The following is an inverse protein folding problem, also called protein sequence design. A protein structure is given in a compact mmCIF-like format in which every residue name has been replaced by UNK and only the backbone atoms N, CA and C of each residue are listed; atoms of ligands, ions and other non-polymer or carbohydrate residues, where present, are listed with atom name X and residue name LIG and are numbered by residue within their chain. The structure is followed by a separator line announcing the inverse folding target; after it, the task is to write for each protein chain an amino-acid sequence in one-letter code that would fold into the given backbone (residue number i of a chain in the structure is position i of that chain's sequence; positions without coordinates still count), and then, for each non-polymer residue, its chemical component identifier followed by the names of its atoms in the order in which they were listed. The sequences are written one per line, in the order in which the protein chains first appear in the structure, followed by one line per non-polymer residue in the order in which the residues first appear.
data_IF_432017603324
#
_entry.id   IF_432017603324
#
_cell.length_a   1.000
_cell.length_b   1.000
_cell.length_c   1.000
_cell.angle_alpha   90.00
_cell.angle_beta   90.00
_cell.angle_gamma   90.00
#
_symmetry.space_group_name_H-M   'P 1'
#
loop_
_entity.id
_entity.type
_entity.pdbx_description
1 polymer ?
#
# COMPACT_ATOMS: atom_id res chain seq x y z
N UNK A 1 -29.35 17.85 -6.03
CA UNK A 1 -29.79 19.14 -5.41
C UNK A 1 -28.78 20.38 -5.76
N UNK A 2 -28.93 21.55 -6.55
CA UNK A 2 -28.27 22.55 -6.86
C UNK A 2 -27.30 23.13 -6.04
N UNK A 3 -25.81 23.12 -5.94
CA UNK A 3 -24.82 23.66 -4.43
C UNK A 3 -25.33 25.31 -4.97
N UNK A 4 -26.06 25.69 -3.80
CA UNK A 4 -26.37 26.81 -3.63
C UNK A 4 -24.70 27.85 -3.94
N UNK A 5 -24.99 28.78 -4.84
CA UNK A 5 -23.04 30.04 -4.88
C UNK A 5 -22.72 29.99 -3.62
N UNK A 6 -21.86 29.14 -2.81
CA UNK A 6 -21.27 29.49 -1.61
C UNK A 6 -20.00 30.01 -2.04
N UNK A 7 -19.80 31.25 -1.46
CA UNK A 7 -18.39 32.22 -2.28
C UNK A 7 -17.74 31.33 -1.11
N UNK A 8 -16.44 30.67 -1.47
CA UNK A 8 -15.20 30.35 -0.75
C UNK A 8 -14.17 31.62 -0.36
N UNK A 9 -14.12 32.22 1.11
CA UNK A 9 -13.18 32.86 1.39
C UNK A 9 -11.81 32.50 1.24
N UNK A 10 -10.93 32.61 0.98
CA UNK A 10 -9.08 32.12 1.06
C UNK A 10 -8.39 33.11 1.14
N UNK A 11 -7.57 33.15 1.87
CA UNK A 11 -6.71 34.35 2.33
C UNK A 11 -5.77 33.84 2.02
N UNK A 12 -4.60 34.46 1.39
CA UNK A 12 -3.52 33.82 0.89
C UNK A 12 -1.99 34.43 2.21
N UNK A 13 -1.64 33.24 2.44
CA UNK A 13 -0.75 33.21 3.68
C UNK A 13 0.91 33.52 3.01
N UNK A 14 1.01 34.75 3.45
CA UNK A 14 2.68 35.05 2.58
C UNK A 14 3.66 34.43 4.06
N UNK A 15 4.69 33.60 3.62
CA UNK A 15 5.86 33.26 4.17
C UNK A 15 6.72 34.06 4.81
N UNK A 16 7.80 35.01 3.31
CA UNK A 16 8.51 35.79 3.57
C UNK A 16 8.83 36.02 1.91
N UNK A 17 8.68 37.11 1.29
CA UNK A 17 9.40 37.51 0.03
C UNK A 17 8.38 35.98 -0.32
N UNK A 18 9.49 35.54 -1.44
CA UNK A 18 9.21 34.81 -3.29
C UNK A 18 8.99 33.10 -2.32
N UNK A 19 8.63 33.39 -1.19
CA UNK A 19 8.72 31.51 -0.69
C UNK A 19 7.63 30.80 -1.10
N UNK A 20 7.53 29.66 -1.56
CA UNK A 20 6.39 29.18 -2.05
C UNK A 20 6.84 27.69 -1.23
N UNK A 21 6.33 27.25 -0.26
CA UNK A 21 6.56 26.14 0.22
C UNK A 21 5.91 25.06 -0.64
N UNK A 22 6.04 23.55 -0.44
CA UNK A 22 5.97 22.62 -0.74
C UNK A 22 5.43 21.62 0.25
N UNK A 23 5.99 21.79 1.38
CA UNK A 23 5.41 20.69 2.48
C UNK A 23 4.41 22.00 3.57
N UNK A 24 3.73 21.45 3.86
CA UNK A 24 3.17 22.37 5.18
C UNK A 24 2.37 20.82 6.15
N UNK A 25 2.29 21.23 7.28
CA UNK A 25 1.72 20.50 8.57
C UNK A 25 1.56 21.81 9.99
N UNK A 26 0.21 20.75 10.15
CA UNK A 26 0.21 22.12 11.72
C UNK A 26 0.69 21.33 13.02
N UNK A 27 1.81 21.91 13.67
CA UNK A 27 2.52 21.46 14.67
C UNK A 27 2.26 21.89 15.58
N UNK A 28 1.91 21.85 16.94
CA UNK A 28 1.96 22.80 18.13
C UNK A 28 1.47 23.78 18.33
N UNK A 29 0.48 24.39 17.81
CA UNK A 29 -0.09 26.25 17.16
C UNK A 29 0.56 26.21 16.46
N UNK A 30 1.40 25.83 15.58
CA UNK A 30 1.95 26.35 14.65
C UNK A 30 1.57 26.38 13.12
N UNK A 31 1.97 26.76 12.33
CA UNK A 31 1.58 26.21 10.75
C UNK A 31 3.10 26.33 10.08
N UNK A 32 3.63 25.00 9.86
CA UNK A 32 4.84 24.71 9.50
C UNK A 32 4.83 24.55 8.51
N UNK A 33 5.67 24.84 7.74
CA UNK A 33 6.13 24.64 6.05
C UNK A 33 7.40 24.88 5.40
N UNK A 34 7.89 24.03 4.52
CA UNK A 34 9.25 23.76 3.94
C UNK A 34 8.89 23.55 2.49
N UNK A 35 10.45 23.25 2.02
CA UNK A 35 10.74 22.71 0.58
C UNK A 35 10.39 23.88 -0.61
N UNK A 36 10.02 24.96 -0.04
CA UNK A 36 10.60 26.29 -1.03
C UNK A 36 11.86 26.28 -2.20
N UNK A 37 11.58 26.40 -3.29
CA UNK A 37 12.26 26.01 -4.40
C UNK A 37 13.85 27.14 -4.17
N UNK A 38 13.85 28.40 -3.58
CA UNK A 38 14.09 29.37 -2.84
C UNK A 38 14.97 28.59 -1.95
N UNK A 39 14.80 27.76 -1.20
CA UNK A 39 14.75 27.59 0.09
C UNK A 39 14.98 26.05 0.82
N UNK A 40 15.40 25.33 0.26
CA UNK A 40 15.21 23.37 0.12
C UNK A 40 15.51 23.17 1.26
N UNK A 41 16.40 23.91 2.04
CA UNK A 41 16.79 23.39 3.61
C UNK A 41 16.29 24.16 4.31
N UNK A 42 15.11 24.95 4.28
CA UNK A 42 14.83 25.93 5.64
C UNK A 42 13.27 25.43 5.78
N UNK A 43 12.90 25.11 6.95
CA UNK A 43 11.95 25.01 7.32
C UNK A 43 11.30 26.89 8.00
N UNK A 44 9.74 26.91 7.86
CA UNK A 44 9.56 28.18 8.49
C UNK A 44 8.40 28.07 9.28
N UNK A 45 7.88 28.50 10.32
CA UNK A 45 6.87 28.38 11.33
C UNK A 45 6.24 29.72 11.78
N UNK A 46 5.19 29.58 11.88
CA UNK A 46 4.39 30.93 12.48
C UNK A 46 3.98 30.98 13.40
N UNK A 47 3.50 32.19 13.96
CA UNK A 47 3.81 32.56 15.44
C UNK A 47 2.39 31.81 16.19
N UNK A 48 3.19 31.74 17.73
CA UNK A 48 1.67 30.82 18.10
C UNK A 48 0.39 31.26 18.26
N UNK A 49 -0.13 30.66 18.06
CA UNK A 49 -1.60 30.81 18.03
C UNK A 49 -2.24 31.89 16.90
N UNK A 50 -0.99 32.46 15.71
CA UNK A 50 -1.88 33.23 14.46
C UNK A 50 -0.80 32.56 13.55
N UNK A 51 -1.59 31.33 13.07
CA UNK A 51 -1.25 30.20 12.07
C UNK A 51 -0.99 31.27 10.73
N UNK A 52 -1.59 32.22 10.89
CA UNK A 52 -1.94 32.81 9.36
C UNK A 52 -0.49 34.32 9.12
N UNK A 53 0.48 34.32 9.96
CA UNK A 53 1.42 35.35 10.26
C UNK A 53 3.50 34.31 10.73
N UNK A 54 4.10 34.66 9.53
CA UNK A 54 5.16 33.98 9.60
C UNK A 54 5.87 35.19 10.63
N UNK A 55 5.48 36.29 10.92
CA UNK A 55 6.41 37.88 11.03
C UNK A 55 6.03 37.78 12.49
N UNK A 56 4.82 37.53 13.06
CA UNK A 56 4.48 37.14 14.45
C UNK A 56 5.35 36.87 15.56
N UNK A 57 5.16 36.97 17.01
CA UNK A 57 5.92 36.97 17.87
C UNK A 57 6.13 35.40 17.77
N UNK A 58 6.80 34.63 18.18
CA UNK A 58 6.86 32.97 18.12
C UNK A 58 7.29 32.57 16.62
N UNK A 59 7.52 33.28 15.44
CA UNK A 59 7.81 32.73 14.09
C UNK A 59 8.90 32.81 14.30
N UNK A 60 9.43 31.88 13.11
CA UNK A 60 11.03 31.85 12.90
C UNK A 60 11.03 31.43 11.80
N UNK A 61 12.76 30.96 11.50
CA UNK A 61 12.62 29.94 10.02
C UNK A 61 13.90 28.92 11.12
N UNK A 62 13.91 27.86 10.64
CA UNK A 62 15.55 26.94 11.08
C UNK A 62 16.30 26.70 9.69
N UNK A 63 17.92 26.92 9.61
CA UNK A 63 18.11 26.22 8.04
C UNK A 63 18.50 24.68 8.54
N UNK A 64 18.62 23.58 7.57
CA UNK A 64 18.98 22.57 8.11
C UNK A 64 20.34 22.29 7.05
N UNK A 65 21.48 21.15 7.43
CA UNK A 65 22.45 20.92 6.56
C UNK A 65 21.87 19.96 5.12
N UNK A 66 20.67 19.97 5.03
CA UNK A 66 20.44 18.76 3.97
C UNK A 66 18.50 19.24 3.51
N UNK A 67 18.62 19.21 2.19
CA UNK A 67 16.97 19.25 1.65
C UNK A 67 16.04 18.50 2.62
N UNK A 68 15.13 19.50 2.69
CA UNK A 68 14.20 18.39 2.97
C UNK A 68 13.23 18.08 2.08
N UNK A 69 12.47 17.04 1.92
CA UNK A 69 11.61 16.09 1.26
C UNK A 69 10.48 16.14 2.08
N UNK A 70 9.94 16.30 2.99
CA UNK A 70 8.62 16.26 3.60
C UNK A 70 8.80 16.32 5.27
N UNK A 71 7.66 16.86 5.86
CA UNK A 71 7.53 17.25 7.53
C UNK A 71 6.48 16.49 7.98
N UNK A 72 6.17 15.57 9.34
CA UNK A 72 5.29 15.26 9.79
C UNK A 72 5.11 15.56 11.20
N UNK A 73 4.01 16.05 11.90
CA UNK A 73 3.80 16.29 13.24
C UNK A 73 3.49 14.53 13.54
N UNK A 74 4.66 14.43 14.99
CA UNK A 74 4.31 12.76 15.22
C UNK A 74 4.68 13.01 16.70
N UNK A 75 3.00 12.55 17.50
CA UNK A 75 3.82 12.52 18.52
C UNK A 75 3.77 14.26 19.30
N UNK A 76 5.09 14.34 20.17
CA UNK A 76 5.24 15.51 20.45
C UNK A 76 6.10 16.71 19.73
N UNK A 77 6.97 15.90 18.76
CA UNK A 77 7.54 16.35 18.35
C UNK A 77 7.37 16.63 16.49
N UNK A 78 7.44 17.79 15.60
CA UNK A 78 8.03 17.59 14.37
C UNK A 78 9.47 16.55 13.76
N UNK A 79 8.98 15.55 12.87
CA UNK A 79 9.84 14.71 12.11
C UNK A 79 10.25 15.70 11.13
N UNK A 80 11.31 15.83 10.38
CA UNK A 80 11.72 16.14 9.31
C UNK A 80 12.87 15.25 8.83
N UNK A 81 12.00 15.10 7.49
CA UNK A 81 12.27 14.16 5.92
C UNK A 81 13.30 14.99 5.11
N UNK A 82 14.50 14.85 5.42
CA UNK A 82 15.60 15.33 4.43
C UNK A 82 15.68 14.01 3.49
N UNK A 83 16.62 14.39 2.17
CA UNK A 83 17.06 13.86 1.33
C UNK A 83 18.09 12.50 1.67
N UNK A 84 19.22 13.00 2.52
CA UNK A 84 19.80 12.05 3.42
C UNK A 84 19.84 11.77 5.03
N UNK A 85 19.16 12.78 5.63
CA UNK A 85 18.91 12.53 6.53
C UNK A 85 17.54 12.64 7.54
N UNK A 86 17.75 12.66 8.93
CA UNK A 86 15.87 12.69 9.29
C UNK A 86 16.39 13.59 10.57
N UNK A 87 15.66 14.38 11.07
CA UNK A 87 15.95 15.49 12.29
C UNK A 87 14.34 15.63 13.05
N UNK A 88 14.61 15.54 14.00
CA UNK A 88 13.29 15.85 15.61
C UNK A 88 13.54 17.29 15.93
N UNK A 89 12.60 18.03 15.44
CA UNK A 89 12.22 19.52 16.14
C UNK A 89 11.19 19.17 17.03
N UNK A 90 11.91 19.59 18.90
CA UNK A 90 11.10 19.57 19.91
C UNK A 90 11.06 21.49 19.77
N UNK A 91 10.08 21.36 21.16
CA UNK A 91 9.94 22.48 21.85
C UNK A 91 9.32 24.21 20.89
N UNK A 92 8.84 23.50 19.87
CA UNK A 92 8.92 24.80 18.71
C UNK A 92 8.38 26.25 19.63
N UNK A 93 7.61 25.68 20.79
CA UNK A 93 6.67 27.15 21.43
C UNK A 93 7.63 27.93 22.16
N UNK A 94 8.77 27.58 22.50
CA UNK A 94 10.11 28.00 23.40
C UNK A 94 11.57 28.73 22.85
N UNK A 95 11.65 29.78 22.51
CA UNK A 95 12.90 29.98 21.53
C UNK A 95 13.60 29.68 22.48
N UNK A 96 13.92 29.35 24.01
CA UNK A 96 15.13 29.64 24.47
C UNK A 96 15.29 27.74 24.80
N UNK A 97 14.35 26.99 24.39
CA UNK A 97 14.74 25.46 24.34
C UNK A 97 14.25 24.74 22.96
N UNK A 98 13.89 25.31 22.29
CA UNK A 98 13.98 24.40 21.12
C UNK A 98 14.85 24.25 20.31
N UNK A 99 15.08 22.88 19.78
CA UNK A 99 16.11 22.11 19.40
C UNK A 99 15.67 21.28 18.74
N UNK A 100 16.46 21.06 17.59
CA UNK A 100 16.66 20.47 16.21
C UNK A 100 18.10 19.12 16.30
N UNK A 101 17.29 17.83 16.74
CA UNK A 101 18.12 17.08 16.97
C UNK A 101 18.37 16.16 15.71
N UNK A 102 19.16 15.36 15.10
CA UNK A 102 19.31 14.04 14.23
C UNK A 102 18.87 13.04 14.84
N UNK A 103 18.38 12.23 13.93
CA UNK A 103 17.62 11.34 14.60
C UNK A 103 18.59 9.96 13.57
N UNK A 104 19.00 10.35 12.61
CA UNK A 104 19.76 9.39 11.70
C UNK A 104 20.48 10.90 10.54
N UNK A 105 21.72 10.83 10.08
CA UNK A 105 22.19 11.46 8.96
C UNK A 105 22.72 10.41 6.98
N UNK A 106 22.05 9.33 7.64
CA UNK A 106 22.77 8.39 6.68
C UNK A 106 21.88 7.61 5.53
N UNK A 107 19.92 8.21 6.48
CA UNK A 107 19.13 7.88 6.23
C UNK A 107 18.39 8.59 5.52
N UNK A 108 17.35 9.20 4.28
CA UNK A 108 16.67 9.60 4.34
C UNK A 108 15.22 9.63 3.47
N UNK A 109 14.62 10.52 3.02
CA UNK A 109 13.30 9.94 2.38
C UNK A 109 13.56 10.62 1.18
N UNK A 110 12.81 9.55 -0.14
CA UNK A 110 12.99 10.05 -1.40
C UNK A 110 11.63 10.83 -2.09
N UNK A 111 10.60 10.91 -0.90
CA UNK A 111 9.59 11.59 -1.51
C UNK A 111 8.30 11.83 0.02
N UNK A 112 8.19 12.82 0.27
CA UNK A 112 7.14 13.14 1.30
C UNK A 112 5.88 12.36 1.30
N UNK A 113 5.10 12.25 -0.09
CA UNK A 113 4.47 12.14 -0.09
C UNK A 113 3.80 10.49 0.66
N UNK A 114 5.32 9.54 0.41
CA UNK A 114 5.48 8.11 1.03
C UNK A 114 5.70 8.32 2.79
N UNK A 115 5.24 9.42 3.05
CA UNK A 115 5.27 9.43 4.61
C UNK A 115 3.94 9.10 5.32
N UNK A 116 3.91 8.28 6.08
CA UNK A 116 2.71 7.87 6.61
C UNK A 116 2.29 7.60 8.29
N UNK A 117 1.94 7.25 8.72
CA UNK A 117 1.58 6.95 10.48
C UNK A 117 1.05 5.92 10.53
N UNK A 118 1.62 4.59 10.68
CA UNK A 118 1.33 3.16 10.69
C UNK A 118 1.71 2.48 11.68
N UNK A 119 0.75 1.85 12.67
CA UNK A 119 1.12 1.19 13.96
C UNK A 119 1.74 1.68 15.16
N UNK A 120 1.85 3.31 15.45
CA UNK A 120 2.27 4.02 16.12
C UNK A 120 4.12 4.57 15.72
N UNK A 121 3.87 4.01 14.49
CA UNK A 121 5.64 4.74 14.50
C UNK A 121 5.24 5.45 12.30
N UNK A 122 6.06 6.38 12.27
CA UNK A 122 6.27 6.40 10.81
C UNK A 122 6.67 5.78 9.61
N UNK A 123 6.09 5.50 8.70
CA UNK A 123 6.65 4.56 7.53
C UNK A 123 6.84 5.82 6.06
N UNK A 124 7.80 4.99 5.51
CA UNK A 124 8.25 6.13 4.83
C UNK A 124 9.59 5.50 3.78
N UNK A 125 9.55 6.15 2.55
CA UNK A 125 10.63 5.18 1.38
C UNK A 125 11.70 6.07 1.45
N UNK A 126 12.63 5.19 1.48
CA UNK A 126 14.05 5.35 1.57
C UNK A 126 14.49 5.15 0.31
N UNK A 127 16.06 4.89 0.06
CA UNK A 127 16.67 5.05 -1.53
C UNK A 127 16.82 3.35 -0.89
N UNK A 128 16.92 2.47 0.04
CA UNK A 128 16.89 1.07 -0.13
C UNK A 128 15.55 0.55 0.36
N UNK A 129 14.10 1.29 0.55
CA UNK A 129 13.27 0.67 0.61
C UNK A 129 12.32 1.19 1.78
N UNK A 130 11.41 0.92 2.03
CA UNK A 130 10.71 1.53 2.78
C UNK A 130 11.00 0.83 4.17
N UNK A 131 11.24 2.17 5.20
CA UNK A 131 11.68 2.16 6.49
C UNK A 131 10.36 2.60 7.96
N UNK A 132 10.99 2.22 9.11
CA UNK A 132 10.39 2.71 10.27
C UNK A 132 11.16 3.52 10.82
N UNK A 133 10.57 5.30 11.22
CA UNK A 133 11.39 6.09 11.98
C UNK A 133 12.23 5.32 13.44
N UNK A 134 11.38 4.63 14.15
CA UNK A 134 11.59 3.94 14.87
C UNK A 134 12.90 3.02 15.09
N UNK A 135 12.90 2.29 14.02
CA UNK A 135 14.10 1.20 13.52
C UNK A 135 15.07 2.10 13.46
N UNK A 136 14.57 3.25 12.67
CA UNK A 136 15.66 4.11 12.63
C UNK A 136 16.90 4.74 13.65
N UNK A 137 15.80 5.07 14.99
CA UNK A 137 16.45 5.73 15.95
C UNK A 137 17.48 4.82 17.02
N UNK A 138 17.28 3.87 16.64
CA UNK A 138 17.89 2.44 17.70
C UNK A 138 19.33 1.93 17.03
N UNK A 139 20.01 2.97 15.72
CA UNK A 139 20.77 2.26 15.15
C UNK A 139 21.93 2.99 15.89
N UNK A 140 22.57 2.50 16.88
CA UNK A 140 24.07 1.72 17.23
C UNK A 140 24.37 0.18 16.55
N UNK A 141 23.44 -0.25 16.05
CA UNK A 141 23.69 -1.49 15.39
C UNK A 141 23.05 -1.98 14.03
N UNK A 142 23.69 -2.55 13.38
CA UNK A 142 23.32 -3.08 11.91
C UNK A 142 22.35 -3.74 11.19
N UNK A 143 21.27 -3.85 12.00
CA UNK A 143 20.06 -4.31 11.45
C UNK A 143 18.31 -2.90 11.07
N UNK A 144 19.12 -2.33 10.01
CA UNK A 144 18.50 -1.10 9.37
C UNK A 144 17.55 -1.87 8.64
N UNK A 145 16.52 -3.11 9.17
CA UNK A 145 15.74 -3.79 8.30
C UNK A 145 14.78 -2.92 7.33
N UNK A 146 15.06 -2.77 6.19
CA UNK A 146 13.69 -2.62 5.21
C UNK A 146 12.58 -3.17 5.18
N UNK A 147 11.60 -3.23 5.92
CA UNK A 147 10.23 -3.91 6.06
C UNK A 147 10.27 -4.32 4.80
N UNK A 148 10.44 -4.26 3.32
CA UNK A 148 10.20 -3.87 1.70
C UNK A 148 11.42 -5.22 1.76
N UNK A 149 11.83 -6.29 2.40
CA UNK A 149 12.57 -6.97 1.42
C UNK A 149 12.04 -7.93 0.42
N UNK A 150 11.15 -8.19 1.23
CA UNK A 150 9.84 -9.12 0.43
C UNK A 150 10.04 -8.83 -1.49
N UNK A 151 9.39 -7.08 -1.41
CA UNK A 151 9.34 -6.80 -2.92
C UNK A 151 10.29 -5.77 -3.48
N UNK A 152 11.98 -5.78 -3.01
CA UNK A 152 13.00 -5.24 -3.46
C UNK A 152 13.58 -5.28 -4.54
N UNK A 153 12.97 -6.01 -5.23
CA UNK A 153 13.13 -5.21 -7.14
C UNK A 153 12.79 -4.52 -7.06
N UNK A 154 11.31 -4.72 -6.95
CA UNK A 154 10.04 -3.53 -7.27
C UNK A 154 10.46 -2.08 -6.61
N UNK A 155 10.55 -2.09 -5.13
CA UNK A 155 10.92 -1.11 -4.42
C UNK A 155 12.31 -0.31 -5.15
N UNK A 156 13.41 -1.10 -5.63
CA UNK A 156 14.48 -0.56 -5.90
C UNK A 156 14.39 0.11 -7.24
N UNK A 157 13.73 -0.35 -8.57
CA UNK A 157 12.99 0.36 -9.60
C UNK A 157 12.38 1.41 -8.93
N UNK A 158 11.80 1.88 -8.05
CA UNK A 158 10.63 2.56 -7.90
C UNK A 158 11.50 3.76 -7.26
N UNK A 159 12.56 3.60 -6.43
CA UNK A 159 13.44 4.65 -6.13
C UNK A 159 14.22 5.13 -6.63
N UNK A 160 14.97 4.68 -7.90
CA UNK A 160 15.51 4.57 -9.18
C UNK A 160 14.70 5.69 -9.97
N UNK A 161 13.69 6.31 -10.37
CA UNK A 161 12.80 6.68 -10.91
C UNK A 161 11.96 7.36 -10.64
N UNK A 162 12.02 7.80 -8.82
CA UNK A 162 10.61 8.27 -8.05
C UNK A 162 10.61 9.97 -8.57
N UNK A 163 11.16 10.64 -9.20
CA UNK A 163 11.47 12.27 -10.16
C UNK A 163 9.94 11.66 -10.94
N UNK A 164 10.32 10.73 -11.75
CA UNK A 164 9.33 10.58 -12.43
C UNK A 164 8.13 10.18 -12.70
N UNK A 165 7.69 10.25 -10.93
CA UNK A 165 6.58 9.30 -10.72
C UNK A 165 5.28 10.64 -10.01
N UNK A 166 4.04 10.31 -10.18
CA UNK A 166 3.30 11.06 -8.95
C UNK A 166 3.28 10.01 -7.99
N UNK A 167 3.68 10.47 -6.54
CA UNK A 167 3.54 9.45 -5.51
C UNK A 167 2.34 9.91 -4.43
N UNK A 168 1.42 8.84 -4.38
CA UNK A 168 0.53 9.58 -3.33
C UNK A 168 0.71 7.88 -2.34
N UNK A 169 0.42 8.18 -1.41
CA UNK A 169 0.16 7.35 -0.31
C UNK A 169 -0.96 7.62 1.25
N UNK A 170 -1.87 6.11 1.62
CA UNK A 170 -2.92 6.70 2.81
C UNK A 170 -2.81 5.02 3.27
N UNK A 171 -3.18 5.33 4.56
CA UNK A 171 -3.01 4.54 5.37
C UNK A 171 -5.08 4.02 5.80
N UNK A 172 -5.08 2.58 5.81
CA UNK A 172 -6.45 1.70 6.52
C UNK A 172 -5.94 1.79 7.34
N UNK A 173 -6.71 2.07 8.24
CA UNK A 173 -6.37 1.72 9.76
C UNK A 173 -7.12 0.69 10.11
N UNK A 174 -8.34 0.37 10.12
CA UNK A 174 -9.31 -0.95 9.79
C UNK A 174 -8.38 -2.60 9.09
N UNK A 175 -8.09 -1.93 8.70
CA UNK A 175 -7.07 -3.14 8.08
C UNK A 175 -5.55 -3.51 8.51
N UNK A 176 -5.23 -2.47 9.17
CA UNK A 176 -3.61 -2.26 9.17
C UNK A 176 -2.84 -2.12 7.89
N UNK A 177 -3.24 -1.58 7.23
CA UNK A 177 -2.77 -1.40 5.65
C UNK A 177 -1.91 -0.06 5.39
N UNK A 178 -0.70 -0.46 4.49
CA UNK A 178 0.20 1.06 3.68
C UNK A 178 -0.86 0.85 2.58
N UNK A 179 -0.92 1.78 1.79
CA UNK A 179 -1.17 1.56 0.70
C UNK A 179 -0.05 3.23 -0.31
N UNK A 180 0.49 2.53 -0.89
CA UNK A 180 1.59 3.88 -2.02
C UNK A 180 1.02 3.42 -3.31
N UNK A 181 0.59 4.38 -4.20
CA UNK A 181 0.75 4.64 -5.91
C UNK A 181 1.71 5.37 -6.11
N UNK A 182 2.16 4.85 -7.43
CA UNK A 182 3.34 5.34 -8.53
C UNK A 182 2.48 5.47 -9.41
N UNK A 183 2.56 6.64 -10.40
CA UNK A 183 2.08 6.85 -11.52
C UNK A 183 3.22 7.57 -12.20
N UNK A 184 3.07 7.33 -13.68
CA UNK A 184 3.99 7.81 -14.42
C UNK A 184 3.79 9.91 -14.72
N UNK A 185 4.33 10.61 -14.58
CA UNK A 185 4.35 12.13 -14.66
C UNK A 185 3.71 12.47 -15.45
N UNK A 186 3.59 12.04 -16.79
CA UNK A 186 3.33 12.45 -18.55
C UNK A 186 2.74 10.70 -18.92
N UNK A 187 1.39 11.30 -19.20
CA UNK A 187 0.66 10.64 -19.97
C UNK A 187 -0.99 10.02 -19.15
N UNK A 188 -1.84 10.25 -19.96
CA UNK A 188 -2.88 9.84 -19.52
C UNK A 188 -3.83 8.16 -19.87
N UNK A 189 -2.59 7.59 -20.05
CA UNK A 189 -2.75 5.96 -20.50
C UNK A 189 -1.47 5.13 -19.36
N UNK A 190 -0.40 5.75 -18.55
CA UNK A 190 -0.23 5.31 -18.03
C UNK A 190 -0.70 4.62 -16.87
N UNK A 191 -0.59 3.40 -16.55
CA UNK A 191 -0.80 2.07 -15.91
C UNK A 191 -0.34 2.44 -14.35
N UNK A 192 -0.85 3.17 -13.58
CA UNK A 192 -0.86 3.54 -11.90
C UNK A 192 -0.16 1.81 -11.90
N UNK A 193 0.57 1.75 -10.50
CA UNK A 193 1.09 0.86 -10.00
C UNK A 193 0.94 1.27 -8.33
N UNK A 194 1.07 0.30 -7.73
CA UNK A 194 0.59 0.72 -6.19
C UNK A 194 1.42 -0.71 -5.73
N UNK A 195 1.55 -0.30 -4.03
CA UNK A 195 2.09 -1.38 -2.79
C UNK A 195 1.43 -1.11 -1.78
N UNK A 196 0.88 -2.60 -1.27
CA UNK A 196 0.21 -2.55 0.15
C UNK A 196 0.72 -3.12 0.97
N UNK A 197 1.22 -2.64 1.80
CA UNK A 197 2.20 -3.27 3.54
C UNK A 197 0.97 -3.58 4.44
N UNK A 198 0.72 -4.60 4.78
CA UNK A 198 -0.21 -4.66 5.43
C UNK A 198 0.75 -5.47 6.50
N UNK A 199 0.31 -4.76 8.12
CA UNK A 199 0.95 -5.35 9.42
C UNK A 199 0.20 -6.54 9.59
N UNK A 200 1.13 -7.51 10.16
CA UNK A 200 0.97 -9.12 10.40
C UNK A 200 1.90 -8.88 11.46
N UNK A 201 1.54 -10.01 12.50
CA UNK A 201 2.18 -10.38 13.62
C UNK A 201 4.21 -10.81 13.37
N UNK A 202 4.02 -11.49 12.16
CA UNK A 202 5.45 -11.32 11.18
C UNK A 202 6.39 -10.31 11.03
N UNK A 203 5.18 -9.54 11.20
CA UNK A 203 5.84 -7.66 10.24
C UNK A 203 5.27 -7.23 8.89
N UNK A 204 5.65 -6.97 7.97
CA UNK A 204 4.98 -6.29 6.84
C UNK A 204 5.25 -7.19 5.58
N UNK A 205 3.50 -7.59 5.11
CA UNK A 205 3.48 -8.40 4.05
C UNK A 205 3.21 -7.61 2.80
N UNK A 206 3.76 -7.61 2.07
CA UNK A 206 3.54 -6.77 0.46
C UNK A 206 3.11 -7.63 -0.46
N UNK A 207 2.12 -6.60 -1.05
CA UNK A 207 1.18 -6.65 -2.47
C UNK A 207 1.21 -5.93 -3.28
N UNK A 208 1.34 -6.02 -4.91
CA UNK A 208 1.07 -5.15 -5.85
C UNK A 208 0.38 -5.25 -6.40
N UNK A 209 -0.42 -3.59 -6.77
CA UNK A 209 -1.57 -3.37 -7.51
C UNK A 209 -1.25 -3.18 -8.83
N UNK A 210 -2.41 -3.03 -9.47
CA UNK A 210 -2.12 -2.86 -10.93
C UNK A 210 -3.44 -2.41 -11.69
N UNK A 211 -3.61 -1.25 -12.09
CA UNK A 211 -4.46 -0.58 -13.06
C UNK A 211 -5.38 0.38 -12.08
N UNK A 212 -4.72 1.10 -11.15
CA UNK A 212 -5.31 1.89 -10.29
C UNK A 212 -4.63 2.96 -10.58
N UNK A 213 -5.04 3.95 -10.60
CA UNK A 213 -4.74 5.74 -11.38
C UNK A 213 -4.89 6.29 -9.91
N UNK A 214 -4.06 6.73 -9.01
CA UNK A 214 -4.25 7.29 -7.71
C UNK A 214 -3.13 8.16 -8.02
N UNK A 215 -3.51 9.47 -8.46
CA UNK A 215 -2.47 10.91 -8.53
C UNK A 215 -2.79 11.94 -7.00
N UNK A 216 -4.18 11.58 -6.34
CA UNK A 216 -4.29 11.83 -4.81
C UNK A 216 -5.15 10.94 -4.66
N UNK A 217 -4.42 11.10 -3.26
CA UNK A 217 -5.21 9.43 -1.96
C UNK A 217 -4.97 9.94 -0.89
N UNK A 218 -6.65 9.47 -0.14
CA UNK A 218 -7.08 10.40 1.01
C UNK A 218 -7.89 9.56 1.69
N UNK A 219 -7.27 8.86 2.97
CA UNK A 219 -8.62 8.24 3.70
C UNK A 219 -8.90 8.90 5.19
N UNK A 220 -10.03 9.20 5.59
CA UNK A 220 -11.14 9.61 6.29
C UNK A 220 -12.43 9.08 7.00
N UNK A 221 -12.92 9.27 7.81
CA UNK A 221 -14.07 8.53 8.49
C UNK A 221 -15.58 8.82 7.82
N UNK A 222 -16.26 8.29 7.73
CA UNK A 222 -17.43 8.95 7.07
C UNK A 222 -18.66 9.72 8.49
N UNK A 223 -19.46 9.57 8.01
CA UNK A 223 -20.40 10.10 9.18
C UNK A 223 -20.94 8.73 10.32
N UNK A 224 -20.63 7.53 10.11
CA UNK A 224 -21.10 6.50 10.35
C UNK A 224 -19.49 6.19 11.26
N UNK A 225 -18.74 6.55 11.10
CA UNK A 225 -17.15 6.31 11.92
C UNK A 225 -16.37 5.53 10.93
N UNK A 226 -17.13 4.79 9.72
CA UNK A 226 -17.04 3.78 8.57
C UNK A 226 -15.76 4.75 8.14
N UNK A 227 -14.28 3.95 8.03
CA UNK A 227 -13.23 4.71 7.31
C UNK A 227 -13.45 3.77 5.95
N UNK A 228 -13.18 4.95 4.86
CA UNK A 228 -13.50 5.31 3.79
C UNK A 228 -12.13 5.79 2.68
N UNK A 229 -11.95 5.19 1.82
CA UNK A 229 -10.29 5.35 1.53
C UNK A 229 -10.83 5.98 -0.19
N UNK A 230 -10.16 7.18 -0.87
CA UNK A 230 -10.60 7.47 -2.21
C UNK A 230 -9.65 8.24 -2.88
N UNK A 231 -9.70 7.81 -4.17
CA UNK A 231 -8.25 8.15 -4.81
C UNK A 231 -9.02 9.28 -6.10
N UNK A 232 -8.14 10.37 -6.52
CA UNK A 232 -8.56 10.97 -7.88
C UNK A 232 -7.59 10.52 -8.63
N UNK A 233 -7.82 10.67 -9.77
CA UNK A 233 -7.43 10.36 -11.22
C UNK A 233 -6.83 11.46 -11.62
N UNK A 234 -6.11 11.25 -13.31
CA UNK A 234 -5.47 12.45 -14.25
C UNK A 234 -6.79 12.85 -14.92
N UNK A 235 -7.93 12.04 -14.95
CA UNK A 235 -9.29 12.92 -15.87
C UNK A 235 -10.28 13.37 -14.84
N UNK A 236 -9.78 13.47 -13.84
CA UNK A 236 -10.99 14.22 -12.43
C UNK A 236 -12.07 13.64 -12.27
N UNK A 237 -12.15 12.06 -12.23
CA UNK A 237 -12.54 11.16 -11.37
C UNK A 237 -12.34 10.76 -10.19
N UNK A 238 -13.23 11.08 -8.68
CA UNK A 238 -13.25 10.47 -7.94
C UNK A 238 -13.55 8.88 -7.60
N UNK A 239 -12.49 7.84 -6.88
CA UNK A 239 -12.82 6.86 -6.62
C UNK A 239 -13.02 6.28 -5.37
N UNK A 240 -13.60 5.49 -4.75
CA UNK A 240 -14.42 5.10 -3.34
C UNK A 240 -13.36 3.55 -3.19
N UNK A 241 -12.65 3.00 -2.55
CA UNK A 241 -11.81 2.01 -2.53
C UNK A 241 -12.68 0.90 -2.44
N UNK A 242 -12.62 -0.43 -2.16
CA UNK A 242 -13.23 -1.45 -1.41
C UNK A 242 -14.90 -1.98 -1.24
N UNK A 243 -15.23 -1.35 -2.59
CA UNK A 243 -16.61 -0.89 -3.03
C UNK A 243 -17.06 -2.07 -4.05
N UNK A 244 -17.91 -3.10 -4.19
CA UNK A 244 -18.41 -3.75 -4.98
C UNK A 244 -17.42 -4.49 -5.29
N UNK A 245 -17.52 -5.33 -6.56
CA UNK A 245 -16.67 -6.47 -7.30
C UNK A 245 -16.19 -6.05 -8.52
N UNK A 246 -16.16 -4.99 -9.44
CA UNK A 246 -15.40 -4.76 -10.12
C UNK A 246 -14.64 -3.40 -9.83
N UNK A 247 -14.01 -3.34 -11.03
CA UNK A 247 -13.18 -2.11 -11.25
C UNK A 247 -13.77 -1.17 -12.38
N UNK A 248 -13.96 -0.08 -12.00
CA UNK A 248 -15.14 0.86 -13.13
C UNK A 248 -14.62 2.11 -13.25
N UNK A 249 -13.10 2.02 -13.74
CA UNK A 249 -12.67 3.21 -14.42
C UNK A 249 -13.83 3.79 -15.64
N UNK A 250 -13.88 5.38 -15.27
CA UNK A 250 -15.00 6.22 -15.75
C UNK A 250 -16.15 5.11 -15.97
N UNK A 251 -16.66 4.75 -14.66
CA UNK A 251 -17.91 4.59 -14.86
C UNK A 251 -18.18 3.03 -15.87
N UNK A 252 -16.99 2.68 -16.39
CA UNK A 252 -17.13 1.45 -17.23
C UNK A 252 -16.72 0.22 -16.32
N UNK A 253 -17.61 -0.99 -16.08
CA UNK A 253 -17.40 -2.08 -15.37
C UNK A 253 -16.41 -2.90 -16.12
N UNK A 254 -15.14 -3.38 -15.51
CA UNK A 254 -13.85 -4.12 -16.04
C UNK A 254 -14.20 -5.46 -14.93
N UNK A 255 -13.15 -5.95 -15.18
CA UNK A 255 -12.75 -7.64 -14.60
C UNK A 255 -11.48 -6.81 -13.27
N UNK A 256 -11.43 -7.50 -12.36
CA UNK A 256 -10.79 -7.54 -11.87
C UNK A 256 -9.44 -8.64 -11.46
N UNK A 257 -8.33 -8.34 -12.33
CA UNK A 257 -7.48 -9.02 -12.37
C UNK A 257 -6.71 -9.70 -10.65
N UNK A 258 -7.18 -10.71 -10.18
CA UNK A 258 -6.47 -11.31 -8.60
C UNK A 258 -5.25 -12.63 -9.41
N UNK A 259 -4.50 -12.22 -8.10
CA UNK A 259 -3.14 -13.42 -8.43
C UNK A 259 -2.47 -14.00 -7.13
N UNK A 260 -2.05 -14.89 -7.11
CA UNK A 260 -1.40 -15.05 -5.77
C UNK A 260 -0.53 -16.29 -6.36
N UNK A 261 0.42 -16.23 -6.25
CA UNK A 261 1.74 -17.64 -6.63
C UNK A 261 2.77 -18.11 -4.90
N UNK A 262 2.78 -19.34 -4.68
CA UNK A 262 3.86 -19.53 -4.12
C UNK A 262 5.42 -19.50 -4.16
N UNK A 263 6.07 -19.39 -3.31
CA UNK A 263 7.13 -19.80 -3.87
C UNK A 263 7.14 -21.69 -4.81
N UNK A 264 8.41 -21.79 -5.08
CA UNK A 264 8.70 -22.99 -5.31
C UNK A 264 8.91 -23.75 -4.32
N UNK A 265 8.35 -24.81 -4.30
CA UNK A 265 8.28 -25.61 -2.72
C UNK A 265 8.76 -26.84 -3.46
N UNK A 266 9.93 -27.54 -2.72
CA UNK A 266 10.58 -28.36 -2.65
C UNK A 266 10.56 -29.77 -1.42
N UNK A 267 9.66 -29.82 -0.62
CA UNK A 267 8.60 -29.92 0.49
C UNK A 267 9.77 -30.58 1.18
N UNK A 268 10.93 -30.10 1.33
CA UNK A 268 12.18 -30.25 2.50
C UNK A 268 12.99 -31.56 1.72
N UNK A 269 12.72 -31.63 0.52
CA UNK A 269 14.00 -32.95 -0.38
C UNK A 269 13.63 -32.32 -1.39
N UNK A 270 14.99 -31.21 -2.17
CA UNK A 270 14.86 -30.99 -3.56
C UNK A 270 15.58 -31.94 -4.33
N UNK A 271 16.10 -33.42 -3.86
CA UNK A 271 16.40 -33.95 -4.69
C UNK A 271 15.87 -35.21 -5.38
N UNK A 272 14.66 -35.00 -4.96
CA UNK A 272 13.52 -36.14 -5.13
C UNK A 272 12.62 -35.78 -6.01
N UNK A 273 11.94 -36.36 -7.05
CA UNK A 273 11.29 -35.87 -8.09
C UNK A 273 9.56 -36.21 -7.21
N UNK A 274 8.68 -35.15 -7.34
CA UNK A 274 7.38 -35.87 -6.52
C UNK A 274 6.10 -35.67 -7.46
N UNK A 275 5.33 -36.96 -7.80
CA UNK A 275 3.94 -36.36 -8.46
C UNK A 275 3.34 -36.53 -8.03
N UNK A 276 2.30 -35.45 -8.17
CA UNK A 276 1.18 -34.29 -7.59
C UNK A 276 0.14 -35.13 -7.93
N UNK A 277 -0.99 -35.85 -6.83
CA UNK A 277 -2.59 -36.65 -7.03
C UNK A 277 -3.62 -35.56 -7.41
N UNK A 278 -3.31 -34.71 -6.43
CA UNK A 278 -4.68 -33.92 -6.05
C UNK A 278 -4.01 -33.34 -5.20
N UNK A 279 -4.89 -31.62 -5.31
CA UNK A 279 -4.87 -30.51 -4.27
C UNK A 279 -6.12 -30.30 -3.85
N UNK A 280 -6.11 -30.17 -2.97
CA UNK A 280 -7.45 -29.53 -2.09
C UNK A 280 -6.71 -27.77 -1.52
N UNK A 281 -8.00 -27.22 -1.56
CA UNK A 281 -7.29 -25.51 -1.61
C UNK A 281 -8.53 -25.26 -0.93
N UNK A 282 -8.30 -24.52 0.78
CA UNK A 282 -9.58 -24.07 1.17
C UNK A 282 -9.70 -22.38 0.83
N UNK A 283 -10.73 -22.23 0.38
CA UNK A 283 -10.90 -20.68 0.57
C UNK A 283 -12.15 -20.06 1.14
N UNK A 284 -11.96 -18.91 1.86
CA UNK A 284 -13.74 -18.05 2.38
C UNK A 284 -14.16 -16.80 1.38
N UNK A 285 -15.00 -17.36 0.32
CA UNK A 285 -15.49 -16.58 -0.25
C UNK A 285 -16.69 -15.47 0.55
N UNK A 286 -16.73 -14.34 -0.31
CA UNK A 286 -17.60 -13.43 0.18
C UNK A 286 -18.95 -13.69 -0.68
N UNK A 287 -18.77 -14.21 -1.87
CA UNK A 287 -19.70 -14.85 -2.44
C UNK A 287 -19.39 -16.03 -3.55
N UNK A 288 -20.38 -15.72 -5.03
CA UNK A 288 -20.08 -16.42 -5.69
C UNK A 288 -18.39 -16.73 -6.67
N UNK A 289 -17.41 -17.48 -6.47
CA UNK A 289 -15.81 -17.54 -6.92
C UNK A 289 -15.96 -18.66 -8.29
N UNK A 290 -15.14 -18.40 -9.23
CA UNK A 290 -14.88 -19.00 -9.92
C UNK A 290 -13.31 -18.90 -10.37
N UNK A 291 -11.82 -19.15 -9.34
CA UNK A 291 -11.15 -18.88 -9.55
C UNK A 291 -10.14 -20.41 -10.17
N UNK A 292 -9.13 -20.52 -10.88
CA UNK A 292 -8.35 -20.90 -11.92
C UNK A 292 -7.09 -21.46 -10.95
N UNK A 293 -6.63 -22.44 -10.85
CA UNK A 293 -5.48 -23.13 -10.63
C UNK A 293 -4.68 -23.26 -12.08
N UNK A 294 -3.50 -22.97 -11.63
CA UNK A 294 -1.99 -23.36 -12.67
C UNK A 294 -1.32 -23.59 -11.57
N UNK A 295 -0.53 -24.67 -12.08
CA UNK A 295 0.62 -25.37 -11.39
C UNK A 295 2.24 -25.31 -12.09
N UNK A 296 2.92 -25.73 -11.63
CA UNK A 296 4.40 -25.15 -12.58
C UNK A 296 4.86 -25.98 -11.43
N UNK A 297 6.09 -26.73 -12.71
CA UNK A 297 7.08 -27.45 -12.12
C UNK A 297 8.54 -27.14 -12.62
N UNK A 298 9.16 -27.02 -11.52
CA UNK A 298 10.87 -26.88 -12.03
C UNK A 298 10.91 -25.26 -12.64
N UNK A 299 10.66 -24.53 -11.99
CA UNK A 299 10.62 -22.89 -12.06
C UNK A 299 9.45 -22.70 -13.84
N UNK A 300 9.04 -23.49 -13.93
CA UNK A 300 8.14 -23.44 -15.49
C UNK A 300 9.31 -23.58 -16.68
N UNK A 301 10.42 -24.24 -16.01
CA UNK A 301 11.08 -24.89 -17.37
C UNK A 301 10.23 -25.56 -18.45
N UNK A 302 10.90 -25.46 -19.36
CA UNK A 302 10.47 -25.51 -20.68
C UNK A 302 10.96 -27.30 -21.60
N UNK A 303 11.87 -27.37 -20.70
CA UNK A 303 12.29 -29.07 -20.71
C UNK A 303 10.98 -29.76 -20.17
N UNK A 304 10.48 -29.26 -19.19
CA UNK A 304 9.11 -30.24 -18.56
C UNK A 304 8.09 -29.44 -19.02
N UNK A 305 7.39 -31.06 -19.56
CA UNK A 305 5.21 -30.30 -19.74
C UNK A 305 4.93 -30.00 -18.34
N UNK A 306 4.41 -28.81 -18.46
CA UNK A 306 3.80 -28.52 -17.60
C UNK A 306 2.07 -28.89 -17.75
N UNK A 307 1.76 -28.85 -16.66
CA UNK A 307 0.04 -28.88 -16.46
C UNK A 307 -0.74 -27.69 -17.08
N UNK A 308 -2.28 -28.65 -17.76
CA UNK A 308 -3.38 -27.25 -18.77
C UNK A 308 -3.43 -26.19 -17.12
N UNK A 309 -4.39 -25.36 -17.72
CA UNK A 309 -5.11 -24.73 -16.24
C UNK A 309 -6.05 -25.04 -15.94
N UNK A 310 -6.58 -25.13 -14.56
CA UNK A 310 -7.84 -26.12 -14.01
C UNK A 310 -8.59 -24.96 -13.47
N UNK A 311 -9.64 -24.76 -14.22
CA UNK A 311 -10.99 -24.10 -13.82
C UNK A 311 -11.25 -24.52 -12.40
N UNK A 312 -11.32 -23.99 -11.06
CA UNK A 312 -11.79 -24.64 -10.07
C UNK A 312 -13.53 -24.24 -10.09
N UNK A 313 -14.29 -25.57 -9.72
CA UNK A 313 -15.96 -25.02 -9.47
C UNK A 313 -15.97 -23.61 -8.92
N UNK A 314 -17.43 -23.95 -9.41
CA UNK A 314 -17.84 -22.57 -8.55
C UNK A 314 -17.94 -22.57 -6.92
N UNK A 315 -17.43 -21.78 -6.60
CA UNK A 315 -18.19 -21.93 -4.56
C UNK A 315 -19.69 -21.01 -4.49
N UNK A 316 -20.70 -21.77 -4.60
CA UNK A 316 -22.13 -20.69 -4.59
C UNK A 316 -21.69 -20.30 -3.23
N UNK A 317 -22.56 -19.07 -3.31
CA UNK A 317 -23.06 -18.23 -2.22
C UNK A 317 -24.33 -19.25 -0.92
N UNK A 318 -23.70 -19.30 0.22
CA UNK A 318 -24.95 -20.29 0.48
C UNK A 318 -26.63 -18.94 0.66
N UNK A 319 -27.32 -19.99 0.45
CA UNK A 319 -28.66 -19.28 0.32
C UNK A 319 -29.27 -18.61 1.75
N UNK A 320 -29.51 -17.25 1.86
CA UNK A 320 -29.60 -17.42 3.36
C UNK A 320 -31.29 -17.00 3.57
N UNK A 321 -32.09 -17.18 4.32
CA UNK A 321 -33.78 -17.39 4.44
C UNK A 321 -33.97 -15.84 4.41
N UNK A 322 -33.50 -14.85 3.99
CA UNK A 322 -34.11 -13.30 4.39
C UNK A 322 -33.54 -12.72 2.58
N UNK A 323 -34.85 -12.13 1.88
CA UNK A 323 -34.74 -11.14 1.03
C UNK A 323 -35.32 -11.86 -0.56
N UNK A 324 -35.05 -11.33 -1.69
CA UNK A 324 -35.72 -11.33 -2.97
C UNK A 324 -34.37 -12.56 -3.34
N UNK A 325 -33.50 -13.29 -2.76
CA UNK A 325 -32.62 -14.02 -3.42
C UNK A 325 -33.02 -15.00 -2.86
N UNK A 326 -33.73 -15.46 -1.74
CA UNK A 326 -33.95 -16.66 -1.56
C UNK A 326 -35.69 -17.38 -1.79
N UNK A 327 -36.02 -17.07 -3.06
CA UNK A 327 -37.02 -17.68 -3.79
C UNK A 327 -37.34 -19.19 -4.21
N UNK A 328 -38.23 -20.05 -3.92
CA UNK A 328 -38.06 -21.20 -3.72
C UNK A 328 -37.88 -21.37 -5.17
N UNK A 329 -37.45 -22.04 -6.13
CA UNK A 329 -36.92 -22.42 -7.36
C UNK A 329 -35.51 -22.05 -7.42
N UNK A 330 -34.92 -20.67 -7.17
CA UNK A 330 -33.59 -20.18 -7.81
C UNK A 330 -32.66 -20.48 -6.39
N UNK A 331 -32.77 -21.21 -5.33
CA UNK A 331 -32.07 -20.76 -4.41
C UNK A 331 -31.52 -22.20 -3.95
N UNK A 332 -30.41 -22.51 -4.28
CA UNK A 332 -30.07 -23.93 -3.93
C UNK A 332 -29.86 -23.99 -2.40
N UNK A 333 -31.15 -25.37 -2.07
CA UNK A 333 -30.65 -25.50 -0.41
C UNK A 333 -29.44 -26.41 -0.42
N UNK A 334 -28.68 -26.24 0.64
CA UNK A 334 -28.20 -27.12 1.35
C UNK A 334 -26.33 -26.78 0.49
N UNK A 335 -26.11 -25.65 0.37
CA UNK A 335 -24.63 -25.23 -0.13
C UNK A 335 -24.05 -24.50 0.41
N UNK A 336 -23.78 -25.53 1.91
CA UNK A 336 -22.20 -24.99 2.75
C UNK A 336 -21.40 -25.63 1.81
N UNK A 337 -21.14 -24.49 0.86
CA UNK A 337 -19.93 -25.31 -0.17
C UNK A 337 -18.86 -25.60 0.60
N UNK A 338 -18.19 -26.80 0.43
CA UNK A 338 -17.16 -27.54 1.33
C UNK A 338 -16.33 -26.17 0.78
N UNK A 339 -15.67 -25.46 1.63
CA UNK A 339 -15.03 -24.19 1.20
C UNK A 339 -13.41 -24.72 1.15
N UNK A 340 -13.14 -26.17 0.78
CA UNK A 340 -12.22 -26.97 -0.01
C UNK A 340 -12.58 -27.27 -0.71
N UNK A 341 -12.20 -26.80 -1.85
CA UNK A 341 -11.82 -27.24 -3.31
C UNK A 341 -11.06 -28.61 -3.69
N UNK A 342 -11.01 -29.45 -4.20
CA UNK A 342 -10.54 -30.59 -4.47
C UNK A 342 -10.59 -30.49 -6.46
N UNK A 343 -9.34 -30.50 -6.43
CA UNK A 343 -8.75 -30.73 -7.54
C UNK A 343 -7.96 -31.66 -8.39
N UNK A 344 -8.30 -32.75 -9.15
CA UNK A 344 -6.92 -33.49 -9.43
C UNK A 344 -6.05 -32.83 -10.41
N UNK A 345 -5.04 -33.17 -10.24
CA UNK A 345 -3.55 -32.39 -10.94
C UNK A 345 -2.67 -33.59 -11.19
N UNK A 346 -2.05 -32.95 -12.23
CA UNK A 346 -1.19 -34.10 -12.93
C UNK A 346 0.32 -33.68 -13.33
N UNK A 347 0.86 -34.27 -13.29
CA UNK A 347 2.92 -34.15 -13.68
C UNK A 347 3.31 -34.05 -12.23
N UNK A 348 4.82 -33.80 -12.39
CA UNK A 348 5.62 -34.34 -11.31
C UNK A 348 6.95 -33.17 -12.04
N UNK A 349 7.45 -32.96 -10.69
CA UNK A 349 8.50 -32.06 -10.62
C UNK A 349 9.36 -32.09 -9.65
N UNK A 350 10.62 -31.87 -9.73
CA UNK A 350 11.53 -31.41 -7.85
C UNK A 350 10.26 -30.43 -7.26
N UNK A 351 10.42 -28.81 -7.67
CA UNK A 351 9.98 -28.19 -7.29
C UNK A 351 8.63 -27.96 -8.15
N UNK A 352 7.50 -27.69 -6.99
CA UNK A 352 5.87 -27.02 -7.41
C UNK A 352 6.12 -25.92 -7.23
N UNK A 353 5.60 -25.32 -8.01
CA UNK A 353 4.28 -23.87 -7.61
C UNK A 353 3.28 -23.97 -8.05
N UNK A 354 2.24 -23.34 -6.96
CA UNK A 354 0.96 -23.53 -7.33
C UNK A 354 0.46 -21.56 -7.14
N UNK A 355 -0.53 -21.70 -8.14
CA UNK A 355 -0.89 -20.34 -8.99
C UNK A 355 -2.53 -20.31 -8.52
N UNK A 356 -3.09 -19.22 -7.95
CA UNK A 356 -4.33 -18.94 -8.33
C UNK A 356 -4.59 -17.62 -8.46
N UNK A 357 -5.46 -17.49 -9.93
CA UNK A 357 -6.08 -16.55 -10.37
C UNK A 357 -7.29 -16.28 -10.83
N UNK A 358 -7.64 -15.05 -10.73
CA UNK A 358 -9.13 -14.83 -11.52
C UNK A 358 -8.83 -13.50 -12.27
N UNK A 359 -9.91 -13.70 -13.34
CA UNK A 359 -9.59 -12.17 -13.93
C UNK A 359 -11.73 -12.43 -14.28
N UNK A 360 -12.05 -11.58 -12.99
CA UNK A 360 -13.86 -11.37 -13.68
C UNK A 360 -14.45 -9.90 -12.13
N UNK A 361 -15.53 -10.31 -12.55
CA UNK A 361 -16.35 -9.29 -11.32
C UNK A 361 -17.50 -9.74 -10.58
N UNK A 362 -16.43 -11.32 -10.21
CA UNK A 362 -17.32 -11.94 -8.91
C UNK A 362 -16.98 -11.77 -7.85
N UNK A 363 -17.42 -12.60 -6.67
CA UNK A 363 -17.06 -11.80 -4.98
C UNK A 363 -15.22 -12.02 -4.86
N UNK A 364 -15.23 -11.23 -4.01
CA UNK A 364 -13.58 -11.43 -3.33
C UNK A 364 -13.55 -12.55 -2.45
N UNK A 365 -12.44 -13.27 -2.93
CA UNK A 365 -11.97 -14.30 -1.79
C UNK A 365 -11.08 -14.27 -1.26
N UNK A 366 -10.67 -15.48 0.18
CA UNK A 366 -9.63 -15.37 0.89
C UNK A 366 -8.97 -16.53 0.47
N UNK A 367 -7.79 -17.04 0.81
CA UNK A 367 -6.98 -18.55 0.27
C UNK A 367 -6.63 -18.63 1.64
N UNK A 368 -6.74 -19.67 2.41
CA UNK A 368 -6.89 -19.91 3.44
C UNK A 368 -5.40 -21.32 3.66
N UNK A 369 -5.31 -21.93 2.70
CA UNK A 369 -4.30 -22.85 2.67
C UNK A 369 -4.53 -23.93 1.04
N UNK A 370 -3.40 -24.37 1.28
CA UNK A 370 -3.40 -25.77 -0.04
C UNK A 370 -2.91 -27.37 1.29
N UNK A 371 -3.51 -28.15 0.66
CA UNK A 371 -3.67 -29.23 1.23
C UNK A 371 -2.89 -30.34 -0.23
N UNK A 372 -1.47 -30.59 0.26
CA UNK A 372 -1.22 -31.69 -1.75
C UNK A 372 -1.04 -32.86 -1.15
N UNK A 373 -1.18 -33.25 -1.77
CA UNK A 373 -1.24 -35.21 -1.93
C UNK A 373 -0.23 -34.94 -2.82
N UNK A 374 0.89 -35.90 -3.06
CA UNK A 374 1.74 -36.20 -3.51
C UNK A 374 2.60 -37.46 -3.53
N UNK A 375 3.59 -38.25 -4.29
CA UNK A 375 4.25 -39.11 -4.01
C UNK A 375 5.25 -38.95 -4.41
N UNK A 376 6.50 -39.34 -3.60
CA UNK A 376 8.12 -39.26 -4.22
C UNK A 376 8.24 -40.51 -5.11
N UNK A 377 9.09 -40.10 -6.62
CA UNK A 377 9.02 -40.87 -7.36
C UNK A 377 10.52 -40.82 -7.64
N UNK A 378 11.58 -41.80 -7.31
CA UNK A 378 13.08 -41.60 -6.66
C UNK A 378 13.66 -40.48 -6.92
N UNK A 379 14.80 -40.66 -6.66
CA UNK A 379 16.15 -40.00 -7.06
C UNK A 379 16.79 -40.18 -8.39
N UNK A 380 17.27 -38.97 -9.43
CA UNK A 380 17.69 -39.09 -10.03
C UNK A 380 18.50 -38.12 -9.58
#
# INVERSE_FOLDING_TARGET
GALSNRTFFYEEITVSGSVFPKYCVVHDKHLVVAGAATALNTIYYSGTSDINSFSSTGSGSITLDDQVVGIKSFRTDLIIFCKNSIYKLSNINDADTIAVTPITKNVGCLDGHSIQEIGGDLLFLSPDGFRLVAGTERIGDVELGSVSRQIQSVVSTVAKSIDSFFVSSAVLRSKSQYRFFYSAATGTTATSKGLIGTITPNGFEWSETIGIQAHGFASGLDYSNIEQIYHGDSAGYVYNHNVGNSFNPAGVSTNVNARYKTPNLDFGDAGTLKSLHYTKISFTPEGAIEPTLKISYDFDSLERTQPPLYPLDAIPTPAVFSGVASLFGSAVFGASGDPMVRQAVQGSGHNIAFKIFSQDTKAPYSINGFYIDYRPSGRR
#
